data_IF_038011576186
#
_entry.id   IF_038011576186
#
_cell.length_a   1.000
_cell.length_b   1.000
_cell.length_c   1.000
_cell.angle_alpha   90.00
_cell.angle_beta   90.00
_cell.angle_gamma   90.00
#
_symmetry.space_group_name_H-M   'P 1'
#
loop_
_entity.id
_entity.type
_entity.pdbx_description
1 polymer ?
#
# COMPACT_ATOMS: atom_id res chain seq x y z
N UNK A 1 6.88 -1.51 -7.76
CA UNK A 1 7.32 -0.09 -8.62
C UNK A 1 5.87 0.58 -8.73
N UNK A 2 4.67 -0.09 -8.47
CA UNK A 2 3.64 0.56 -9.37
C UNK A 2 3.72 2.24 -8.96
N UNK A 3 3.49 2.59 -7.13
CA UNK A 3 3.39 3.73 -6.66
C UNK A 3 4.65 5.08 -7.42
N UNK A 4 5.73 4.13 -7.32
CA UNK A 4 6.78 5.31 -8.10
C UNK A 4 6.43 5.54 -9.55
N UNK A 5 5.87 4.71 -10.43
CA UNK A 5 5.99 4.84 -11.45
C UNK A 5 4.14 6.03 -12.02
N UNK A 6 3.33 5.84 -10.54
CA UNK A 6 2.09 7.04 -10.28
C UNK A 6 2.69 8.30 -10.10
N UNK A 7 4.03 8.27 -9.33
CA UNK A 7 4.09 9.58 -8.68
C UNK A 7 5.23 10.07 -10.14
N UNK A 8 5.78 9.49 -10.77
CA UNK A 8 6.59 10.31 -11.94
C UNK A 8 5.41 10.83 -12.74
N UNK A 9 4.19 9.79 -12.92
CA UNK A 9 3.58 10.18 -14.01
C UNK A 9 2.65 11.69 -13.41
N UNK A 10 1.67 11.50 -12.40
CA UNK A 10 1.38 12.66 -11.71
C UNK A 10 2.20 13.78 -11.51
N UNK A 11 3.36 13.75 -11.88
CA UNK A 11 4.41 15.14 -11.94
C UNK A 11 4.60 15.31 -13.50
N UNK A 12 4.23 14.58 -14.53
CA UNK A 12 4.26 15.15 -15.96
C UNK A 12 6.00 14.19 -15.89
N UNK A 13 6.10 13.26 -15.87
CA UNK A 13 7.01 12.33 -16.28
C UNK A 13 8.67 13.33 -16.02
N UNK A 14 8.46 14.43 -14.99
CA UNK A 14 9.93 14.66 -14.35
C UNK A 14 10.53 13.72 -13.79
N UNK A 15 11.84 13.51 -13.93
CA UNK A 15 12.61 13.30 -13.11
C UNK A 15 12.97 13.37 -11.69
N UNK A 16 12.33 11.82 -10.77
CA UNK A 16 12.30 11.73 -9.78
C UNK A 16 13.31 13.20 -8.09
N UNK A 17 14.55 12.52 -9.12
CA UNK A 17 16.01 13.09 -8.45
C UNK A 17 15.02 14.74 -8.15
N UNK A 18 14.20 15.43 -8.95
CA UNK A 18 14.04 16.92 -8.97
C UNK A 18 12.56 17.24 -8.25
N UNK A 19 12.01 16.26 -7.59
CA UNK A 19 11.14 16.11 -7.46
C UNK A 19 11.20 15.89 -5.32
N UNK A 20 10.42 16.56 -4.54
CA UNK A 20 10.85 16.89 -3.10
C UNK A 20 10.10 16.29 -2.22
N UNK A 21 9.85 16.88 -1.35
CA UNK A 21 8.93 17.11 -0.47
C UNK A 21 7.47 17.38 -0.57
N UNK A 22 7.67 18.65 -1.16
CA UNK A 22 6.40 19.08 -1.78
C UNK A 22 5.40 18.73 -2.61
N UNK A 23 6.24 17.47 -3.90
CA UNK A 23 5.60 17.00 -4.29
C UNK A 23 5.04 15.86 -4.12
N UNK A 24 5.72 14.75 -3.12
CA UNK A 24 5.30 13.99 -2.16
C UNK A 24 4.17 13.89 -1.56
N UNK A 25 3.89 15.39 -0.97
CA UNK A 25 3.35 15.69 -0.06
C UNK A 25 1.61 15.78 -0.87
N UNK A 26 2.04 16.68 -2.23
CA UNK A 26 1.01 17.06 -3.39
C UNK A 26 0.06 15.63 -3.70
N UNK A 27 0.93 14.72 -4.41
CA UNK A 27 0.75 13.12 -4.42
C UNK A 27 0.22 12.37 -3.71
N UNK A 28 0.65 12.37 -2.11
CA UNK A 28 -0.65 11.97 -1.19
C UNK A 28 -1.73 11.84 -0.89
N UNK A 29 -1.44 13.27 -0.87
CA UNK A 29 -3.12 14.41 -0.62
C UNK A 29 -3.79 14.06 -1.80
N UNK A 30 -2.98 13.82 -3.36
CA UNK A 30 -3.94 13.58 -4.13
C UNK A 30 -4.40 12.01 -4.01
N UNK A 31 -3.96 11.46 -3.81
CA UNK A 31 -4.23 9.67 -3.27
C UNK A 31 -5.58 10.05 -2.51
N UNK A 32 -5.27 10.45 -1.37
CA UNK A 32 -5.98 10.55 -0.09
C UNK A 32 -7.78 11.10 -0.36
N UNK A 33 -7.32 12.48 -0.98
CA UNK A 33 -8.63 13.55 -1.48
C UNK A 33 -9.30 13.40 -2.40
N UNK A 34 -8.89 12.79 -3.78
CA UNK A 34 -9.56 13.06 -5.09
C UNK A 34 -9.46 11.43 -5.47
N UNK A 35 -8.68 11.00 -4.95
CA UNK A 35 -8.62 9.17 -5.47
C UNK A 35 -9.63 8.51 -4.16
N UNK A 36 -9.45 9.15 -2.80
CA UNK A 36 -10.15 8.25 -2.08
C UNK A 36 -9.60 6.81 -1.68
N UNK A 37 -8.15 6.93 -1.66
CA UNK A 37 -7.65 5.60 -1.54
C UNK A 37 -7.74 5.21 -0.06
N UNK A 38 -7.82 3.99 0.36
CA UNK A 38 -7.93 3.39 1.50
C UNK A 38 -6.83 3.63 2.55
N UNK A 39 -6.49 4.05 3.69
CA UNK A 39 -5.49 4.11 4.63
C UNK A 39 -4.38 3.23 4.64
N UNK A 40 -4.36 1.67 4.24
CA UNK A 40 -3.57 0.89 3.37
C UNK A 40 -2.83 0.84 2.65
N UNK A 41 -3.76 1.37 1.59
CA UNK A 41 -3.15 1.56 0.23
C UNK A 41 -1.94 3.13 -0.10
N UNK A 42 -2.39 4.13 1.13
CA UNK A 42 -1.93 5.15 0.76
C UNK A 42 -0.52 5.03 1.47
N UNK A 43 -0.49 4.23 2.85
CA UNK A 43 0.68 3.83 3.16
C UNK A 43 1.57 2.58 2.05
N UNK A 44 1.11 2.29 1.39
CA UNK A 44 1.88 1.70 0.40
C UNK A 44 2.55 2.32 -0.46
N UNK A 45 1.45 3.19 -0.70
CA UNK A 45 2.15 4.60 -1.74
C UNK A 45 3.52 5.43 -1.02
N UNK A 46 3.18 5.91 0.14
CA UNK A 46 4.44 6.30 0.90
C UNK A 46 5.21 5.28 0.83
N UNK A 47 5.25 4.22 1.43
CA UNK A 47 6.96 3.46 2.10
C UNK A 47 7.71 3.16 0.59
N UNK A 48 6.54 3.22 -0.77
CA UNK A 48 7.03 2.80 -1.98
C UNK A 48 8.02 4.19 -2.67
N UNK A 49 7.65 5.54 -2.21
CA UNK A 49 8.07 6.65 -2.46
C UNK A 49 9.83 6.64 -1.39
N UNK A 50 9.20 6.49 0.10
CA UNK A 50 10.54 5.96 0.87
C UNK A 50 11.39 5.19 0.71
N UNK A 51 10.95 4.16 0.42
CA UNK A 51 12.12 3.56 -0.14
C UNK A 51 12.73 3.68 -1.55
N UNK A 52 12.59 4.67 -2.25
CA UNK A 52 12.63 4.82 -3.77
C UNK A 52 13.52 6.07 -3.44
N UNK A 53 13.06 6.55 -3.17
CA UNK A 53 14.28 8.30 -2.27
C UNK A 53 15.48 7.61 -1.76
N UNK A 54 15.40 6.83 -0.39
CA UNK A 54 16.12 6.61 0.34
C UNK A 54 17.66 5.18 0.04
N UNK A 55 16.71 4.44 -0.92
CA UNK A 55 17.46 2.87 -1.49
C UNK A 55 17.79 2.85 -2.09
N UNK A 56 17.15 3.50 -3.47
CA UNK A 56 17.55 3.89 -4.67
C UNK A 56 17.92 5.50 -5.81
N UNK A 57 17.82 6.21 -5.08
CA UNK A 57 18.58 7.30 -5.41
C UNK A 57 19.37 7.47 -4.44
N UNK A 58 19.67 6.98 -2.78
CA UNK A 58 20.24 7.05 -2.09
C UNK A 58 20.17 8.88 -1.71
N UNK A 59 19.12 9.38 -1.57
CA UNK A 59 19.17 10.88 -0.63
C UNK A 59 18.61 10.65 0.25
N UNK A 60 19.19 11.45 1.23
CA UNK A 60 18.50 11.93 2.17
C UNK A 60 17.70 12.67 2.34
N UNK A 61 16.44 12.29 3.47
CA UNK A 61 15.04 13.11 3.59
C UNK A 61 14.91 13.17 5.24
N UNK A 62 14.95 14.60 5.41
CA UNK A 62 15.03 14.87 6.65
C UNK A 62 13.61 15.28 7.08
N UNK A 63 12.66 15.51 5.76
CA UNK A 63 11.16 15.53 6.05
C UNK A 63 10.67 14.23 6.21
N UNK A 64 11.42 13.92 6.56
CA UNK A 64 10.45 11.86 6.56
C UNK A 64 9.27 12.16 7.52
N UNK A 65 10.01 12.84 8.78
CA UNK A 65 9.56 12.86 9.62
C UNK A 65 8.11 13.34 9.80
N UNK A 66 8.03 14.61 8.89
CA UNK A 66 7.00 15.69 9.08
C UNK A 66 5.66 15.29 8.04
N UNK A 67 5.79 13.89 7.53
CA UNK A 67 4.76 13.54 6.69
C UNK A 67 3.99 12.58 7.95
N UNK A 68 2.81 13.10 7.84
CA UNK A 68 1.24 12.73 8.99
C UNK A 68 1.70 11.14 8.16
N UNK A 69 1.75 10.05 8.90
CA UNK A 69 1.84 9.11 8.78
C UNK A 69 0.06 8.70 8.80
N UNK A 70 -1.10 8.23 8.21
CA UNK A 70 -2.83 8.18 8.29
C UNK A 70 -2.77 6.68 9.85
N UNK A 71 -3.39 6.57 10.66
CA UNK A 71 -3.79 5.80 11.71
C UNK A 71 -4.31 4.54 11.19
N UNK A 72 -3.98 3.60 11.63
CA UNK A 72 -4.64 2.20 11.16
C UNK A 72 -5.69 2.08 11.85
N UNK A 73 -6.74 1.70 11.09
CA UNK A 73 -7.97 1.12 11.78
C UNK A 73 -7.83 -0.57 11.51
N UNK A 74 -7.74 -1.08 12.90
CA UNK A 74 -7.85 -2.48 13.42
C UNK A 74 -9.29 -3.31 13.07
N UNK A 75 -9.19 -4.26 12.39
CA UNK A 75 -10.16 -4.91 11.70
C UNK A 75 -10.32 -6.21 13.27
N UNK A 76 -11.26 -6.56 13.75
CA UNK A 76 -11.81 -8.01 14.50
C UNK A 76 -12.10 -9.09 13.34
N UNK A 77 -10.87 -10.20 14.10
CA UNK A 77 -10.45 -11.29 13.26
C UNK A 77 -12.42 -11.74 13.19
N UNK A 78 -12.58 -12.32 12.12
CA UNK A 78 -14.09 -12.90 11.31
C UNK A 78 -13.32 -14.38 11.44
N UNK A 79 -14.35 -15.11 12.31
CA UNK A 79 -13.88 -16.76 12.48
C UNK A 79 -14.97 -17.18 11.90
N UNK A 80 -14.75 -18.58 10.98
CA UNK A 80 -15.99 -19.47 10.95
C UNK A 80 -15.86 -20.16 11.54
N UNK A 81 -17.31 -20.34 11.64
CA UNK A 81 -17.90 -21.83 11.92
C UNK A 81 -17.77 -23.02 11.92
N UNK A 82 -17.54 -24.07 12.56
CA UNK A 82 -17.38 -25.47 12.03
C UNK A 82 -18.09 -25.89 10.66
N UNK A 83 -19.26 -25.59 11.01
CA UNK A 83 -20.59 -25.77 9.55
C UNK A 83 -20.25 -24.98 8.44
N UNK A 84 -19.80 -24.04 8.85
CA UNK A 84 -19.22 -22.65 7.61
C UNK A 84 -17.93 -23.41 7.11
N UNK A 85 -16.77 -23.64 7.92
CA UNK A 85 -16.02 -24.46 7.25
C UNK A 85 -16.35 -26.12 6.62
N UNK A 86 -17.03 -27.15 6.87
CA UNK A 86 -17.46 -28.06 6.22
C UNK A 86 -17.75 -27.39 5.20
N UNK A 87 -19.14 -26.47 4.99
CA UNK A 87 -19.39 -26.80 3.90
C UNK A 87 -17.96 -26.31 2.53
N UNK A 88 -17.32 -25.00 2.69
CA UNK A 88 -16.22 -24.85 1.85
C UNK A 88 -15.39 -25.77 1.98
N UNK A 89 -14.88 -26.63 2.82
CA UNK A 89 -14.09 -28.14 2.28
C UNK A 89 -15.56 -28.85 1.42
N UNK A 90 -16.25 -28.80 1.89
CA UNK A 90 -17.05 -29.90 0.80
C UNK A 90 -17.17 -28.88 -0.80
N UNK A 91 -17.11 -27.84 -1.57
CA UNK A 91 -16.86 -27.50 -2.26
C UNK A 91 -15.49 -27.21 -3.15
N UNK A 92 -14.41 -27.63 -2.42
CA UNK A 92 -13.23 -27.93 -2.74
C UNK A 92 -12.50 -29.12 -3.50
N UNK A 93 -11.71 -29.15 -4.29
CA UNK A 93 -11.74 -30.34 -5.15
C UNK A 93 -10.04 -30.54 -5.35
N UNK A 94 -9.53 -32.26 -5.58
CA UNK A 94 -7.78 -32.00 -5.80
C UNK A 94 -7.24 -31.31 -4.36
N UNK A 95 -6.20 -31.08 -5.48
CA UNK A 95 -4.96 -30.48 -4.00
C UNK A 95 -5.90 -29.71 -3.24
N UNK A 96 -6.47 -28.90 -3.89
CA UNK A 96 -6.67 -27.56 -2.99
C UNK A 96 -7.64 -28.10 -1.24
N UNK A 97 -8.30 -29.04 -1.59
CA UNK A 97 -9.04 -29.59 -0.71
C UNK A 97 -7.89 -30.32 0.54
N UNK A 98 -6.92 -31.10 -0.09
CA UNK A 98 -6.13 -31.42 0.52
C UNK A 98 -5.10 -30.39 1.46
N UNK A 99 -5.02 -29.49 0.99
CA UNK A 99 -4.58 -28.20 1.16
C UNK A 99 -5.06 -27.27 2.32
N UNK A 100 -6.59 -27.91 2.53
CA UNK A 100 -7.47 -26.90 3.13
C UNK A 100 -7.68 -27.91 4.47
N UNK A 101 -7.82 -29.10 4.38
CA UNK A 101 -7.67 -29.79 5.90
C UNK A 101 -6.41 -30.02 6.45
N UNK A 102 -5.16 -29.81 6.15
CA UNK A 102 -4.12 -29.93 6.60
C UNK A 102 -3.71 -28.85 8.53
#
# INVERSE_FOLDING_TARGET
>A
VHWVRAFIRFHGVRHPATLGSSEVEAFLSWLANERKVSVSTHRQALAALLFFYGKVLCTDLPWLQEIGRPRPSRRLPVVLTPDEVVRILGFLEGEHRLFAQL
#
